data_IF_322802387644
#
_entry.id   IF_322802387644
#
_cell.length_a   1.000
_cell.length_b   1.000
_cell.length_c   1.000
_cell.angle_alpha   90.00
_cell.angle_beta   90.00
_cell.angle_gamma   90.00
#
_symmetry.space_group_name_H-M   'P 1'
#
loop_
_entity.id
_entity.type
_entity.pdbx_description
1 polymer ?
#
# COMPACT_ATOMS: atom_id res chain seq x y z
N UNK A 1 -8.88 -18.17 2.99
CA UNK A 1 -8.93 -16.63 2.21
C UNK A 1 -8.89 -16.62 0.63
N UNK A 2 -7.81 -17.42 -0.19
CA UNK A 2 -8.35 -17.45 -1.25
C UNK A 2 -9.68 -17.63 -2.00
N UNK A 3 -10.46 -19.10 -1.21
CA UNK A 3 -11.53 -19.15 -1.47
C UNK A 3 -12.61 -17.79 -1.73
N UNK A 4 -12.76 -17.13 -0.78
CA UNK A 4 -13.33 -15.36 -0.47
C UNK A 4 -13.23 -14.70 -1.57
N UNK A 5 -11.60 -14.67 -1.74
CA UNK A 5 -11.22 -13.60 -2.70
C UNK A 5 -11.55 -13.77 -4.31
N UNK A 6 -11.71 -15.56 -4.80
CA UNK A 6 -12.58 -16.05 -5.88
C UNK A 6 -13.94 -15.74 -5.92
N UNK A 7 -14.91 -15.60 -5.12
CA UNK A 7 -16.38 -15.17 -4.70
C UNK A 7 -15.95 -13.76 -4.67
N UNK A 8 -15.46 -12.85 -4.41
CA UNK A 8 -15.14 -11.45 -4.79
C UNK A 8 -15.03 -11.35 -6.08
N UNK A 9 -14.25 -12.01 -6.21
CA UNK A 9 -13.70 -11.59 -7.95
C UNK A 9 -15.09 -11.95 -8.96
N UNK A 10 -15.83 -13.20 -8.81
CA UNK A 10 -16.71 -13.68 -9.57
C UNK A 10 -18.34 -12.65 -9.56
N UNK A 11 -18.09 -12.35 -8.28
CA UNK A 11 -19.21 -11.20 -7.74
C UNK A 11 -19.12 -9.53 -8.71
N UNK A 12 -17.72 -9.35 -8.69
CA UNK A 12 -17.46 -8.26 -9.63
C UNK A 12 -17.68 -8.52 -10.98
N UNK A 13 -17.13 -9.44 -11.79
CA UNK A 13 -17.06 -9.62 -12.82
C UNK A 13 -18.89 -10.07 -13.61
N UNK A 14 -19.47 -10.53 -12.22
CA UNK A 14 -21.07 -10.67 -12.38
C UNK A 14 -22.00 -10.43 -12.24
N UNK A 15 -21.98 -9.17 -11.43
CA UNK A 15 -22.85 -7.93 -11.36
C UNK A 15 -22.35 -6.76 -12.28
N UNK A 16 -23.34 -6.29 -13.29
CA UNK A 16 -22.95 -4.81 -13.72
C UNK A 16 -23.40 -4.08 -13.09
N UNK A 17 -22.55 -3.24 -12.76
CA UNK A 17 -22.66 -1.40 -12.08
C UNK A 17 -21.57 -0.55 -12.60
N UNK A 18 -22.32 0.16 -13.60
CA UNK A 18 -21.68 1.09 -14.05
C UNK A 18 -21.15 2.44 -12.73
N UNK A 19 -22.12 1.98 -12.01
CA UNK A 19 -21.38 3.18 -10.71
C UNK A 19 -20.34 2.96 -10.37
N UNK A 20 -19.36 1.47 -10.61
CA UNK A 20 -18.27 1.62 -10.16
C UNK A 20 -16.93 1.16 -11.33
N UNK A 21 -17.60 1.70 -12.50
CA UNK A 21 -16.80 1.48 -13.81
C UNK A 21 -15.91 2.48 -13.76
N UNK A 22 -14.92 2.77 -13.87
CA UNK A 22 -13.21 3.93 -13.78
C UNK A 22 -14.01 4.70 -12.41
N UNK A 23 -14.50 3.78 -11.14
CA UNK A 23 -14.59 4.97 -10.44
C UNK A 23 -13.67 4.67 -8.78
N UNK A 24 -12.20 4.88 -9.04
CA UNK A 24 -12.25 4.43 -7.83
C UNK A 24 -12.04 3.82 -6.69
N UNK A 25 -12.64 4.96 -6.38
CA UNK A 25 -13.47 5.58 -4.65
C UNK A 25 -14.52 4.59 -4.73
N UNK A 26 -15.72 4.55 -5.63
CA UNK A 26 -16.79 3.12 -5.64
C UNK A 26 -16.24 1.77 -5.75
N UNK A 27 -15.32 1.70 -6.46
CA UNK A 27 -14.59 0.18 -5.88
C UNK A 27 -13.93 -0.02 -4.91
N UNK A 28 -13.18 0.96 -4.16
CA UNK A 28 -12.78 0.26 -2.70
C UNK A 28 -14.29 0.76 -2.12
N UNK A 29 -15.32 1.47 -2.11
CA UNK A 29 -15.81 0.95 -1.28
C UNK A 29 -17.00 -0.33 -1.40
N UNK A 30 -17.22 -0.44 -2.67
CA UNK A 30 -17.59 -1.62 -3.26
C UNK A 30 -16.61 -3.43 -2.26
N UNK A 31 -15.36 -3.24 -2.15
CA UNK A 31 -14.62 -4.09 -2.04
C UNK A 31 -15.00 -4.29 -0.46
N UNK A 32 -14.69 -2.98 0.07
CA UNK A 32 -14.74 -2.75 1.78
C UNK A 32 -16.11 -3.61 1.94
N UNK A 33 -17.19 -2.98 1.78
CA UNK A 33 -18.79 -3.43 1.88
C UNK A 33 -18.31 -5.00 2.13
N UNK A 34 -18.04 -5.85 0.84
CA UNK A 34 -18.29 -6.93 0.39
C UNK A 34 -17.40 -7.56 1.61
N UNK A 35 -16.32 -7.50 1.61
CA UNK A 35 -14.92 -8.04 2.64
C UNK A 35 -15.88 -7.68 4.20
N UNK A 36 -16.29 -6.66 4.59
CA UNK A 36 -17.06 -6.93 6.29
C UNK A 36 -17.83 -8.31 5.94
N UNK A 37 -18.88 -7.84 5.12
CA UNK A 37 -19.77 -9.18 4.74
C UNK A 37 -19.18 -10.65 4.60
N UNK A 38 -18.45 -10.73 4.22
CA UNK A 38 -17.61 -12.25 4.26
C UNK A 38 -16.40 -12.21 5.02
N UNK A 39 -16.08 -11.43 6.02
CA UNK A 39 -14.75 -11.51 6.86
C UNK A 39 -13.42 -11.75 6.15
N UNK A 40 -13.21 -10.95 5.37
CA UNK A 40 -12.13 -10.52 4.75
C UNK A 40 -11.18 -9.76 5.37
N UNK A 41 -9.80 -9.88 5.39
CA UNK A 41 -9.17 -9.10 6.31
C UNK A 41 -8.51 -8.35 4.96
N UNK A 42 -8.63 -6.66 4.95
CA UNK A 42 -7.80 -6.15 3.92
C UNK A 42 -7.73 -4.98 5.15
N UNK A 43 -6.64 -4.23 4.20
CA UNK A 43 -6.40 -2.81 4.81
C UNK A 43 -7.95 -1.45 4.27
N UNK A 44 -8.54 -1.49 5.41
CA UNK A 44 -9.76 -0.55 5.48
C UNK A 44 -10.30 -0.06 6.53
N UNK A 45 -11.09 1.43 6.31
CA UNK A 45 -12.05 1.94 7.33
C UNK A 45 -11.15 3.16 8.00
N UNK A 46 -10.83 2.91 9.30
CA UNK A 46 -10.41 4.16 10.15
C UNK A 46 -8.94 4.39 9.99
N UNK A 47 -8.54 2.63 9.62
CA UNK A 47 -6.90 2.90 8.86
C UNK A 47 -6.51 3.62 7.63
N UNK A 48 -7.47 3.15 6.94
CA UNK A 48 -7.11 3.48 5.50
C UNK A 48 -7.63 5.67 5.24
N UNK A 49 -8.41 5.81 6.20
CA UNK A 49 -8.66 7.08 6.46
C UNK A 49 -7.25 8.04 6.70
N UNK A 50 -6.45 7.16 7.85
CA UNK A 50 -5.90 7.88 8.38
C UNK A 50 -4.57 7.94 7.85
N UNK A 51 -4.29 6.77 7.13
CA UNK A 51 -2.95 6.77 6.18
C UNK A 51 -3.51 7.67 4.97
N UNK A 52 -4.31 7.97 4.54
CA UNK A 52 -5.06 9.14 3.39
C UNK A 52 -4.58 10.54 3.50
N UNK A 53 -4.90 10.62 5.03
CA UNK A 53 -4.88 11.96 5.64
C UNK A 53 -3.21 12.23 5.73
N UNK A 54 -2.43 11.54 6.07
CA UNK A 54 -1.15 11.57 6.29
C UNK A 54 -0.42 11.83 5.24
N UNK A 55 -0.64 11.06 3.63
CA UNK A 55 -0.09 10.85 2.63
C UNK A 55 -0.33 12.28 1.99
N UNK A 56 -1.90 12.45 2.10
CA UNK A 56 -2.54 13.52 1.17
C UNK A 56 -1.63 15.34 1.81
N UNK A 57 -1.32 15.41 3.01
CA UNK A 57 -0.05 16.08 3.47
C UNK A 57 1.29 16.35 3.29
N UNK A 58 1.63 15.23 2.67
CA UNK A 58 2.99 15.40 2.32
C UNK A 58 3.29 16.73 1.45
N UNK A 59 4.34 17.01 1.63
CA UNK A 59 4.93 18.16 0.32
C UNK A 59 6.39 18.12 0.10
N UNK A 60 6.21 17.99 -1.21
CA UNK A 60 5.52 18.00 -2.47
C UNK A 60 4.70 16.85 -2.24
N UNK A 61 3.47 16.77 -3.23
CA UNK A 61 2.21 15.55 -2.92
C UNK A 61 3.23 14.49 -3.93
N UNK A 62 2.89 13.44 -3.11
CA UNK A 62 3.88 11.98 -3.51
C UNK A 62 3.42 11.65 -5.36
N UNK A 63 4.45 11.01 -6.05
CA UNK A 63 3.65 10.14 -7.01
C UNK A 63 3.83 8.86 -7.23
N UNK A 64 4.85 8.25 -6.49
CA UNK A 64 5.93 7.25 -6.21
C UNK A 64 5.79 6.42 -4.90
N UNK A 65 4.70 5.17 -5.29
CA UNK A 65 4.66 4.07 -4.08
C UNK A 65 4.58 3.07 -4.34
N UNK A 66 5.31 2.10 -2.99
CA UNK A 66 5.01 1.12 -3.30
C UNK A 66 5.07 0.35 -2.78
N UNK A 67 4.25 -0.53 -2.69
CA UNK A 67 3.40 -1.89 -1.44
C UNK A 67 3.89 -3.34 -1.16
N UNK A 68 4.45 -3.88 -0.26
CA UNK A 68 4.40 -5.00 0.04
C UNK A 68 3.05 -5.81 0.48
N UNK A 69 2.16 -6.46 -0.23
CA UNK A 69 1.13 -7.25 -0.22
C UNK A 69 -0.38 -6.28 -0.84
N UNK A 70 -0.40 -7.14 -1.83
CA UNK A 70 -1.35 -6.79 -2.64
C UNK A 70 -3.00 -7.06 -2.43
N UNK A 71 -2.70 -8.84 -1.93
CA UNK A 71 -4.43 -9.50 -2.15
C UNK A 71 -5.14 -9.11 -3.19
N UNK A 72 -6.24 -8.23 -2.87
CA UNK A 72 -7.41 -8.06 -3.78
C UNK A 72 -7.45 -7.00 -4.29
N UNK A 73 -6.30 -6.14 -4.15
CA UNK A 73 -6.11 -4.96 -4.78
C UNK A 73 -6.77 -3.67 -3.54
N UNK A 74 -7.26 -4.15 -2.77
CA UNK A 74 -7.83 -2.73 -1.90
C UNK A 74 -7.46 -1.71 -2.13
N UNK A 75 -5.97 -2.14 -0.89
CA UNK A 75 -5.05 -0.38 -0.99
C UNK A 75 -4.14 -0.27 -2.41
N UNK A 76 -3.60 -0.64 -3.06
CA UNK A 76 -3.63 -0.63 -4.38
C UNK A 76 -3.94 0.46 -5.27
N UNK A 77 -5.80 -0.40 -5.41
CA UNK A 77 -6.53 0.98 -5.79
C UNK A 77 -6.56 2.42 -5.08
N UNK A 78 -6.64 2.48 -3.16
CA UNK A 78 -7.12 3.11 -2.71
C UNK A 78 -5.73 4.35 -3.09
N UNK A 79 -4.55 3.65 -3.49
CA UNK A 79 -3.00 4.75 -3.42
C UNK A 79 -3.30 4.98 -4.85
N UNK A 80 -4.27 4.74 -5.67
CA UNK A 80 -4.20 5.43 -7.17
C UNK A 80 -5.20 6.03 -7.27
N UNK A 81 -6.37 6.00 -6.04
CA UNK A 81 -6.94 6.80 -6.24
C UNK A 81 -7.00 8.18 -5.11
N UNK A 82 -6.10 8.37 -3.94
CA UNK A 82 -5.48 9.38 -3.49
C UNK A 82 -4.05 9.82 -4.52
N UNK A 83 -3.73 9.46 -5.20
CA UNK A 83 -2.90 9.94 -6.58
C UNK A 83 -3.42 10.63 -7.32
N UNK A 84 -5.06 10.04 -7.97
CA UNK A 84 -5.77 10.80 -8.70
C UNK A 84 -6.26 12.01 -8.34
N UNK A 85 -7.18 11.85 -6.66
CA UNK A 85 -7.41 13.18 -5.98
C UNK A 85 -6.04 14.44 -5.91
N UNK A 86 -5.01 14.15 -5.68
CA UNK A 86 -4.06 15.15 -5.60
C UNK A 86 -3.20 15.71 -7.05
N UNK A 87 -3.32 14.78 -7.67
CA UNK A 87 -2.52 15.29 -9.11
C UNK A 87 -3.80 15.73 -10.20
N UNK A 88 -5.15 15.23 -9.87
CA UNK A 88 -6.41 15.59 -10.82
C UNK A 88 -5.47 14.85 -12.07
N UNK A 89 -6.08 14.98 -13.52
CA UNK A 89 -5.50 14.10 -14.94
C UNK A 89 -4.33 14.62 -14.96
N UNK A 90 -3.57 15.16 -14.32
CA UNK A 90 -1.59 14.99 -14.91
C UNK A 90 -0.69 13.71 -13.75
N UNK A 91 -1.33 12.53 -14.21
CA UNK A 91 -0.84 11.55 -13.73
C UNK A 91 0.66 11.12 -13.82
N UNK A 92 1.45 12.34 -14.85
CA UNK A 92 2.59 12.01 -15.45
C UNK A 92 3.53 11.69 -14.43
N UNK A 93 4.33 10.64 -14.14
CA UNK A 93 5.30 9.80 -13.09
C UNK A 93 4.99 9.35 -11.77
N UNK A 94 3.41 9.82 -11.86
CA UNK A 94 2.48 8.75 -10.84
C UNK A 94 2.42 6.96 -10.49
N UNK A 95 2.82 6.47 -10.29
CA UNK A 95 2.82 5.03 -10.24
C UNK A 95 2.76 4.50 -8.62
N UNK A 96 1.62 3.55 -8.44
CA UNK A 96 1.90 2.31 -7.45
C UNK A 96 2.46 1.22 -7.79
N UNK A 97 3.59 0.47 -7.40
CA UNK A 97 3.94 -0.62 -7.43
C UNK A 97 3.60 -1.65 -6.19
N UNK A 98 2.66 -2.92 -6.72
CA UNK A 98 1.98 -3.24 -5.74
C UNK A 98 2.65 -5.13 -5.80
N UNK A 99 3.07 -5.78 -4.25
CA UNK A 99 3.92 -6.68 -4.86
C UNK A 99 3.10 -8.14 -3.85
N UNK A 100 2.46 -9.48 -5.04
CA UNK A 100 1.85 -10.23 -5.17
C UNK A 100 2.42 -11.32 -5.02
N UNK A 101 2.38 -12.06 -4.09
CA UNK A 101 2.91 -13.81 -3.70
C UNK A 101 2.35 -14.85 -4.78
N UNK A 102 1.30 -14.46 -4.47
CA UNK A 102 -0.01 -15.47 -5.11
C UNK A 102 -0.56 -15.13 -6.49
N UNK A 103 -0.01 -15.78 -7.79
CA UNK A 103 -0.24 -15.27 -8.93
C UNK A 103 -1.69 -15.45 -8.90
N UNK A 104 -2.83 -16.22 -8.29
CA UNK A 104 -4.25 -16.21 -8.26
C UNK A 104 -4.90 -14.50 -7.70
N UNK A 105 -3.97 -13.98 -6.63
CA UNK A 105 -4.85 -13.09 -6.39
C UNK A 105 -3.75 -11.88 -6.88
N UNK A 106 -2.61 -12.15 -7.77
CA UNK A 106 -1.93 -10.88 -8.58
C UNK A 106 -3.08 -10.70 -9.73
N UNK A 107 -3.42 -12.13 -10.26
CA UNK A 107 -4.73 -11.96 -10.91
C UNK A 107 -6.08 -11.07 -10.91
N UNK A 108 -6.77 -11.87 -9.54
CA UNK A 108 -7.79 -11.07 -9.29
C UNK A 108 -7.82 -9.72 -9.01
N UNK A 109 -6.16 -8.90 -8.24
CA UNK A 109 -6.11 -7.88 -8.52
C UNK A 109 -6.18 -6.51 -9.57
N UNK A 110 -5.52 -7.47 -10.58
CA UNK A 110 -5.08 -6.50 -12.06
C UNK A 110 -6.89 -6.34 -12.45
N UNK A 111 -7.45 -7.58 -12.29
CA UNK A 111 -9.09 -6.96 -12.93
C UNK A 111 -10.00 -5.92 -12.08
N UNK A 112 -9.44 -5.95 -10.60
CA UNK A 112 -9.89 -4.69 -10.12
C UNK A 112 -9.45 -3.32 -10.18
N UNK A 113 -8.15 -3.46 -10.15
CA UNK A 113 -7.23 -2.30 -10.68
C UNK A 113 -7.89 -1.77 -12.24
N UNK A 114 -8.32 -2.62 -12.93
CA UNK A 114 -9.07 -2.52 -14.65
C UNK A 114 -10.08 -1.99 -14.28
N UNK A 115 -11.21 -2.75 -13.20
CA UNK A 115 -12.75 -2.03 -12.98
C UNK A 115 -12.37 -1.15 -12.82
N UNK A 116 -11.37 -0.31 -12.07
CA UNK A 116 -11.33 0.75 -11.33
C UNK A 116 -10.84 1.96 -12.15
N UNK A 117 -10.17 1.56 -13.30
CA UNK A 117 -9.98 2.18 -14.23
C UNK A 117 -8.43 3.03 -14.62
N UNK A 118 -7.65 2.45 -13.31
CA UNK A 118 -5.72 2.24 -12.58
C UNK A 118 -4.89 1.86 -13.63
N UNK A 119 -5.01 0.73 -14.45
CA UNK A 119 -4.38 0.28 -15.29
C UNK A 119 -3.16 1.38 -15.88
N UNK A 120 -3.06 2.75 -15.80
CA UNK A 120 -1.91 3.20 -16.52
C UNK A 120 -0.99 3.62 -14.96
N UNK A 121 -1.42 3.61 -13.65
CA UNK A 121 -0.30 4.12 -12.74
C UNK A 121 -0.25 3.12 -11.88
N UNK A 122 -1.53 2.09 -11.71
CA UNK A 122 -1.21 0.57 -10.82
C UNK A 122 -0.82 -0.73 -11.10
N UNK A 123 0.29 -1.06 -10.96
CA UNK A 123 1.45 -2.17 -11.72
C UNK A 123 1.26 -2.85 -10.20
N UNK A 124 0.76 -4.32 -10.87
CA UNK A 124 0.83 -5.85 -9.61
C UNK A 124 2.37 -6.42 -10.44
N UNK A 125 3.07 -6.42 -9.71
CA UNK A 125 4.06 -7.33 -10.09
C UNK A 125 4.11 -8.58 -9.23
N UNK A 126 3.99 -9.72 -10.14
CA UNK A 126 4.04 -11.58 -9.15
C UNK A 126 5.23 -11.80 -8.67
N UNK A 127 5.15 -11.77 -7.46
CA UNK A 127 6.67 -12.74 -6.75
C UNK A 127 7.17 -11.99 -5.72
N UNK A 128 7.97 -12.59 -4.74
CA UNK A 128 8.39 -12.17 -3.54
C UNK A 128 8.55 -10.33 -3.56
N UNK A 129 8.26 -9.84 -2.65
CA UNK A 129 8.32 -8.18 -2.67
C UNK A 129 9.80 -7.73 -3.07
N UNK A 130 10.60 -8.25 -2.12
CA UNK A 130 12.55 -7.89 -2.66
C UNK A 130 12.91 -8.61 -3.55
N UNK A 131 12.33 -9.33 -4.54
CA UNK A 131 13.10 -9.63 -5.54
C UNK A 131 11.94 -8.67 -7.28
N UNK A 132 10.87 -8.10 -6.46
CA UNK A 132 10.34 -7.28 -6.99
C UNK A 132 10.73 -6.08 -7.13
N UNK A 133 11.00 -5.75 -6.13
CA UNK A 133 11.39 -4.88 -5.64
C UNK A 133 12.86 -4.22 -6.58
N UNK A 134 13.84 -4.85 -6.34
CA UNK A 134 15.40 -5.30 -7.14
C UNK A 134 15.21 -5.02 -8.39
N UNK A 135 14.19 -6.17 -8.71
CA UNK A 135 13.67 -5.73 -10.03
C UNK A 135 13.42 -4.49 -10.97
N UNK A 136 12.33 -3.84 -9.77
CA UNK A 136 12.08 -2.44 -10.41
C UNK A 136 13.20 -1.44 -10.30
N UNK A 137 14.02 -1.90 -9.11
CA UNK A 137 15.35 -0.72 -9.46
C UNK A 137 15.94 -1.30 -10.34
N UNK A 138 16.60 -2.19 -10.36
CA UNK A 138 17.12 -2.50 -11.75
C UNK A 138 16.94 -1.92 -13.49
N UNK A 139 15.24 -1.69 -13.08
CA UNK A 139 14.77 -1.44 -14.86
C UNK A 139 14.42 0.06 -14.27
N UNK A 140 14.98 0.65 -13.20
CA UNK A 140 15.60 2.43 -13.14
C UNK A 140 13.99 2.89 -13.71
N UNK A 141 12.85 1.70 -12.73
CA UNK A 141 11.40 2.74 -12.58
C UNK A 141 11.59 3.52 -10.81
N UNK A 142 12.42 3.48 -10.42
CA UNK A 142 12.46 3.68 -9.02
C UNK A 142 13.74 5.13 -8.73
N UNK A 143 13.93 5.69 -10.22
CA UNK A 143 15.41 6.02 -9.73
C UNK A 143 14.87 7.69 -9.19
N UNK A 144 13.63 8.31 -9.05
CA UNK A 144 12.84 9.61 -8.36
C UNK A 144 12.76 9.42 -6.90
N UNK A 145 13.40 7.60 -6.59
CA UNK A 145 13.08 7.41 -4.93
C UNK A 145 11.61 7.08 -4.57
N UNK A 146 11.11 6.42 -3.62
CA UNK A 146 9.73 6.07 -3.29
C UNK A 146 9.32 7.38 -2.42
N UNK A 147 8.37 7.93 -2.73
CA UNK A 147 7.36 9.16 -1.75
C UNK A 147 7.02 7.91 -0.43
N UNK A 148 6.76 7.02 -0.81
CA UNK A 148 5.57 6.03 -0.10
C UNK A 148 6.13 4.57 -0.13
N UNK A 149 5.87 4.06 0.81
CA UNK A 149 5.90 2.71 1.12
C UNK A 149 4.91 1.88 2.24
N UNK A 150 4.22 0.95 1.72
CA UNK A 150 3.17 0.16 2.63
C UNK A 150 3.42 -1.16 2.96
N UNK A 151 3.36 -1.85 3.97
CA UNK A 151 3.95 -2.75 4.55
C UNK A 151 2.31 -3.37 4.89
N UNK A 152 2.12 -4.53 3.70
CA UNK A 152 0.89 -4.61 4.96
C UNK A 152 0.58 -6.11 4.53
N UNK A 153 1.46 -7.16 4.50
CA UNK A 153 2.30 -8.37 4.68
C UNK A 153 2.49 -8.94 5.78
N UNK A 154 3.39 -10.11 5.78
CA UNK A 154 4.22 -11.23 6.76
C UNK A 154 4.80 -9.96 7.42
N UNK A 155 4.45 -9.58 8.80
CA UNK A 155 5.58 -8.64 9.87
C UNK A 155 6.77 -8.93 10.25
N UNK A 156 7.17 -10.36 9.78
CA UNK A 156 8.69 -10.99 9.78
C UNK A 156 9.35 -10.10 8.99
N UNK A 157 8.51 -9.71 7.70
CA UNK A 157 9.45 -9.27 6.55
C UNK A 157 9.61 -7.65 6.41
N UNK A 158 8.54 -7.24 7.38
CA UNK A 158 8.60 -5.03 7.21
C UNK A 158 9.80 -4.53 7.50
N UNK A 159 10.76 -5.27 8.65
CA UNK A 159 12.07 -4.56 8.76
C UNK A 159 12.97 -5.06 7.38
N UNK A 160 12.84 -6.38 7.00
CA UNK A 160 13.87 -6.72 5.89
C UNK A 160 13.43 -5.88 4.31
N UNK A 161 12.20 -5.84 4.48
CA UNK A 161 11.76 -4.71 3.06
C UNK A 161 12.13 -3.41 3.53
N UNK A 162 11.60 -2.85 4.55
CA UNK A 162 11.99 -1.47 4.86
C UNK A 162 13.88 -1.38 4.94
N UNK A 163 14.77 -2.37 5.31
CA UNK A 163 15.96 -2.00 5.02
C UNK A 163 16.83 -2.63 3.85
N UNK A 164 16.04 -3.04 2.81
CA UNK A 164 16.11 -3.29 1.20
C UNK A 164 15.80 -1.73 0.68
N UNK A 165 14.59 -0.80 0.99
CA UNK A 165 14.76 0.27 0.69
C UNK A 165 15.75 1.16 0.72
N UNK A 166 16.09 1.39 1.69
CA UNK A 166 17.68 1.71 2.05
C UNK A 166 19.20 1.21 1.80
N UNK A 167 18.74 -0.02 1.57
CA UNK A 167 19.99 -0.38 0.56
C UNK A 167 20.61 -0.48 -0.36
N UNK A 168 19.40 -0.17 -1.00
CA UNK A 168 19.12 0.37 -2.49
C UNK A 168 19.05 2.22 -2.96
N UNK A 169 19.13 2.82 -1.61
CA UNK A 169 18.92 4.26 -1.73
C UNK A 169 17.68 4.49 -2.27
N UNK A 170 16.91 3.96 -2.16
CA UNK A 170 15.42 4.09 -2.89
C UNK A 170 14.38 5.45 -2.10
N UNK A 171 15.21 5.81 -0.48
CA UNK A 171 14.44 7.08 0.08
C UNK A 171 14.93 8.19 0.23
N UNK A 172 14.15 8.83 0.46
CA UNK A 172 14.42 10.37 0.62
C UNK A 172 14.35 11.25 1.63
N UNK A 173 14.49 12.64 2.18
CA UNK A 173 13.89 12.83 3.21
C UNK A 173 12.29 13.25 2.53
N UNK A 174 11.66 13.00 3.45
CA UNK A 174 10.05 13.32 3.27
C UNK A 174 9.36 12.01 2.52
N UNK A 175 10.26 11.05 2.20
CA UNK A 175 9.70 9.56 2.17
C UNK A 175 8.73 9.04 3.36
N UNK A 176 7.53 8.34 3.16
CA UNK A 176 6.97 8.10 4.41
C UNK A 176 6.86 6.89 4.41
N UNK A 177 6.81 5.97 5.31
CA UNK A 177 6.30 4.70 5.55
C UNK A 177 5.16 4.84 6.63
N UNK A 178 4.25 3.45 6.07
CA UNK A 178 2.72 3.08 6.34
C UNK A 178 3.17 1.65 6.83
N UNK A 179 2.67 1.40 8.04
CA UNK A 179 2.79 -0.09 8.04
C UNK A 179 1.39 -0.33 9.08
N UNK A 180 1.18 -1.43 8.32
CA UNK A 180 -0.58 -2.03 9.07
C UNK A 180 -0.38 -3.28 10.22
N UNK A 181 -1.33 -2.87 10.99
CA UNK A 181 -1.45 -4.13 11.83
C UNK A 181 0.12 -4.51 12.83
N UNK A 182 0.71 -3.45 13.07
CA UNK A 182 1.76 -3.21 14.34
C UNK A 182 1.10 -3.55 15.54
N UNK A 183 -0.17 -3.68 16.02
CA UNK A 183 -0.18 -4.18 17.59
C UNK A 183 -0.79 -5.39 17.51
N UNK A 184 -0.98 -6.15 16.49
CA UNK A 184 -1.47 -7.56 16.22
C UNK A 184 -1.43 -8.28 14.77
N UNK A 185 -0.51 -8.89 14.80
CA UNK A 185 0.06 -9.77 15.61
C UNK A 185 1.00 -9.09 15.74
N UNK A 186 1.39 -7.90 15.31
CA UNK A 186 2.39 -6.90 15.39
C UNK A 186 3.83 -7.48 15.00
N UNK A 187 4.51 -6.19 14.92
CA UNK A 187 5.73 -5.70 14.17
C UNK A 187 6.98 -5.71 14.64
N UNK A 188 7.59 -6.54 15.94
CA UNK A 188 8.19 -5.71 17.14
C UNK A 188 9.55 -4.97 16.92
N UNK A 189 10.28 -6.19 15.60
CA UNK A 189 11.43 -5.72 15.12
C UNK A 189 11.57 -4.49 14.40
N UNK A 190 10.50 -4.37 13.25
CA UNK A 190 9.95 -3.16 12.47
C UNK A 190 9.62 -1.93 13.58
N UNK A 191 9.14 -1.84 14.86
CA UNK A 191 8.79 -0.98 15.25
C UNK A 191 10.24 -0.75 16.24
N UNK A 192 10.21 -1.06 17.17
CA UNK A 192 11.59 -1.55 17.61
C UNK A 192 13.02 -0.09 16.44
N UNK A 193 13.32 -0.74 15.36
CA UNK A 193 14.19 -0.21 14.43
C UNK A 193 13.67 1.27 14.22
N UNK A 194 12.28 1.14 13.48
CA UNK A 194 11.63 3.06 13.29
C UNK A 194 12.07 3.80 14.06
N UNK A 195 11.51 3.42 16.43
CA UNK A 195 11.43 4.36 17.13
C UNK A 195 12.88 4.23 17.44
N UNK A 196 13.80 3.89 16.96
CA UNK A 196 14.80 3.88 17.42
C UNK A 196 15.56 4.88 16.54
N UNK A 197 15.05 5.62 15.52
CA UNK A 197 15.38 6.34 14.91
C UNK A 197 16.24 5.91 13.29
N UNK A 198 16.09 4.52 13.04
CA UNK A 198 16.66 3.81 11.75
C UNK A 198 17.88 3.93 11.86
N UNK A 199 18.72 3.83 10.76
CA UNK A 199 20.52 3.79 10.76
C UNK A 199 20.39 5.09 10.26
N UNK A 200 22.41 4.85 10.34
CA UNK A 200 23.38 6.18 10.22
C UNK A 200 22.72 6.77 8.82
N UNK A 201 22.16 6.17 7.66
CA UNK A 201 21.71 6.47 6.40
C UNK A 201 20.43 7.17 6.33
N UNK A 202 19.57 6.74 6.78
CA UNK A 202 18.08 6.91 6.89
C UNK A 202 17.72 7.44 8.19
N UNK A 203 17.03 8.38 8.45
CA UNK A 203 16.75 8.26 9.79
C UNK A 203 14.89 8.62 10.17
N UNK A 204 14.20 8.23 10.89
CA UNK A 204 13.12 8.08 11.15
C UNK A 204 12.49 9.02 12.14
N UNK A 205 11.52 9.84 11.80
CA UNK A 205 10.48 9.90 13.52
C UNK A 205 9.27 9.44 13.26
N UNK A 206 8.42 8.51 14.10
CA UNK A 206 8.12 7.55 14.11
C UNK A 206 6.31 7.92 15.12
N UNK A 207 5.42 7.73 14.60
CA UNK A 207 3.95 7.21 15.38
C UNK A 207 3.07 6.59 15.01
N UNK A 208 2.47 5.88 16.41
CA UNK A 208 1.60 4.69 16.11
C UNK A 208 0.27 5.76 16.22
N UNK A 209 -0.71 5.42 14.98
CA UNK A 209 -1.74 6.08 14.79
C UNK A 209 -3.15 4.43 15.30
N UNK A 210 -3.57 4.72 16.71
CA UNK A 210 -4.47 4.34 16.74
C UNK A 210 -6.01 4.44 16.07
N UNK A 211 -6.72 4.00 15.14
CA UNK A 211 -7.88 3.53 14.87
C UNK A 211 -9.16 3.08 15.76
N UNK A 212 -10.34 3.28 15.27
CA UNK A 212 -11.40 2.91 15.75
C UNK A 212 -11.48 1.40 15.06
N UNK A 213 -11.35 0.65 15.78
CA UNK A 213 -11.68 -0.69 15.22
C UNK A 213 -12.77 -1.64 15.93
N UNK A 214 -13.62 -1.98 15.69
CA UNK A 214 -14.94 -3.09 16.22
C UNK A 214 -13.87 -4.19 16.60
N UNK A 215 -13.18 -4.89 15.88
CA UNK A 215 -12.66 -6.43 16.47
C UNK A 215 -11.06 -6.04 15.35
N UNK A 216 -10.32 -6.68 15.87
CA UNK A 216 -9.12 -7.06 15.29
C UNK A 216 -7.95 -6.01 15.20
N UNK A 217 -7.28 -5.84 14.49
CA UNK A 217 -5.72 -4.65 14.70
C UNK A 217 -6.28 -3.33 14.41
N UNK A 218 -5.80 -2.41 15.05
CA UNK A 218 -6.42 -0.95 15.04
C UNK A 218 -4.99 -0.04 14.88
N UNK A 219 -4.04 -0.08 14.82
CA UNK A 219 -2.93 0.34 14.89
C UNK A 219 -2.21 0.63 13.26
N UNK A 220 -1.71 1.59 12.69
CA UNK A 220 -1.18 2.16 11.62
C UNK A 220 -0.34 2.71 11.85
N UNK A 221 1.59 2.13 11.85
CA UNK A 221 2.97 2.95 12.29
C UNK A 221 3.04 3.80 10.59
N UNK A 222 3.23 5.44 11.19
CA UNK A 222 4.06 6.14 10.33
C UNK A 222 5.16 6.87 10.60
N UNK A 223 6.02 6.57 9.44
CA UNK A 223 7.25 7.03 10.29
C UNK A 223 7.86 7.32 8.66
N UNK A 224 8.34 9.17 9.07
CA UNK A 224 9.01 9.95 8.53
C UNK A 224 10.22 10.23 8.43
N UNK A 225 10.52 9.87 6.98
CA UNK A 225 11.83 10.05 7.07
C UNK A 225 12.57 11.10 7.25
N UNK A 226 13.30 11.77 7.90
CA UNK A 226 14.01 12.84 8.56
C UNK A 226 15.36 13.21 7.58
N UNK A 227 15.97 14.40 7.84
CA UNK A 227 17.13 14.90 7.69
C UNK A 227 18.14 13.83 8.87
N UNK A 228 19.26 13.59 8.77
CA UNK A 228 20.34 13.10 9.31
C UNK A 228 20.85 14.31 10.46
N UNK A 229 20.98 14.48 11.31
CA UNK A 229 21.20 15.63 12.04
C UNK A 229 22.43 16.18 12.06
#
# INVERSE_FOLDING_TARGET
>A
MEARAQALHEHFLTTPTEAIQNNPWAVVNAIETYASTNHMMIFKGGKLIAARDRVSAMQPAPKKFVEFGTFVGCSAIAWGAILRDLHGDNLAGCNVYTFELDPKMAVIARDMIKIAGLEGIVHVLEGPGSESLRKLHREGKLVEKVDVAFFDHWEEYYLPDLQLLEELDLLKVGSKMVADNTDFPGAPKYLEYVKAGGSEKVRYESESIKTEAQHGPSIVEISDVVRVA
#
